data_IF_215224440986
#
_entry.id   IF_215224440986
#
_cell.length_a   1.000
_cell.length_b   1.000
_cell.length_c   1.000
_cell.angle_alpha   90.00
_cell.angle_beta   90.00
_cell.angle_gamma   90.00
#
_symmetry.space_group_name_H-M   'P 1'
#
loop_
_entity.id
_entity.type
_entity.pdbx_description
1 polymer ?
#
# COMPACT_ATOMS: atom_id res chain seq x y z
N UNK A 1 -50.75 57.84 -18.81
CA UNK A 1 -49.05 57.71 -17.63
C UNK A 1 -48.93 56.25 -18.55
N UNK A 2 -48.13 56.45 -19.44
CA UNK A 2 -47.36 55.24 -20.02
C UNK A 2 -46.14 54.71 -19.22
N UNK A 3 -46.11 53.53 -18.30
CA UNK A 3 -45.46 52.91 -17.79
C UNK A 3 -44.24 52.20 -19.07
N UNK A 4 -43.33 53.01 -19.44
CA UNK A 4 -42.55 52.16 -20.02
C UNK A 4 -41.77 50.87 -19.91
N UNK A 5 -42.14 50.07 -20.42
CA UNK A 5 -41.08 48.25 -19.86
C UNK A 5 -40.17 48.83 -20.25
N UNK A 6 -38.45 48.88 -19.81
CA UNK A 6 -37.65 48.11 -20.00
C UNK A 6 -37.03 47.34 -20.17
N UNK A 7 -37.68 46.81 -21.42
CA UNK A 7 -36.83 45.54 -22.47
C UNK A 7 -34.99 45.65 -22.33
N UNK A 8 -35.03 45.07 -21.19
CA UNK A 8 -33.41 44.45 -21.00
C UNK A 8 -32.70 44.20 -22.47
N UNK A 9 -31.77 44.47 -22.82
CA UNK A 9 -31.02 43.83 -24.10
C UNK A 9 -30.85 42.39 -24.01
N UNK A 10 -30.88 41.92 -25.50
CA UNK A 10 -31.17 40.40 -25.45
C UNK A 10 -29.30 40.04 -24.95
N UNK A 11 -28.16 41.16 -25.27
CA UNK A 11 -26.77 40.64 -24.48
C UNK A 11 -26.90 40.77 -23.38
N UNK A 12 -27.61 41.93 -22.77
CA UNK A 12 -27.61 41.93 -21.24
C UNK A 12 -28.08 40.41 -20.28
N UNK A 13 -29.18 39.73 -20.66
CA UNK A 13 -29.40 38.82 -20.49
C UNK A 13 -28.69 37.59 -20.42
N UNK A 14 -27.79 37.26 -21.91
CA UNK A 14 -27.17 36.73 -22.19
C UNK A 14 -25.91 36.14 -20.93
N UNK A 15 -24.74 37.65 -20.47
CA UNK A 15 -24.00 37.93 -19.93
C UNK A 15 -24.06 37.22 -18.55
N UNK A 16 -25.51 38.05 -18.11
CA UNK A 16 -25.76 37.59 -16.77
C UNK A 16 -26.23 36.22 -16.62
N UNK A 17 -26.79 35.49 -17.91
CA UNK A 17 -27.28 33.79 -17.39
C UNK A 17 -25.39 33.36 -17.48
N UNK A 18 -24.12 33.54 -18.36
CA UNK A 18 -23.05 33.26 -18.10
C UNK A 18 -22.55 33.34 -16.81
N UNK A 19 -22.03 34.84 -15.99
CA UNK A 19 -22.24 34.97 -14.89
C UNK A 19 -23.11 34.15 -13.73
N UNK A 20 -24.25 33.94 -13.74
CA UNK A 20 -24.92 32.90 -12.92
C UNK A 20 -24.22 31.39 -13.20
N UNK A 21 -24.02 30.68 -14.26
CA UNK A 21 -23.52 29.75 -14.76
C UNK A 21 -21.81 29.89 -13.90
N UNK A 22 -21.03 30.48 -14.17
CA UNK A 22 -20.10 30.39 -13.52
C UNK A 22 -19.77 30.92 -12.04
N UNK A 23 -20.73 31.54 -11.44
CA UNK A 23 -21.01 31.97 -10.07
C UNK A 23 -21.06 30.20 -9.54
N UNK A 24 -22.18 29.59 -10.22
CA UNK A 24 -22.82 28.46 -9.67
C UNK A 24 -21.61 27.34 -9.46
N UNK A 25 -20.70 27.40 -10.73
CA UNK A 25 -19.80 26.39 -10.81
C UNK A 25 -18.84 26.78 -9.87
N UNK A 26 -18.39 27.91 -9.73
CA UNK A 26 -17.44 28.42 -8.54
C UNK A 26 -18.18 28.28 -7.19
N UNK A 27 -19.23 28.17 -6.59
CA UNK A 27 -19.70 28.06 -5.47
C UNK A 27 -19.87 26.05 -5.34
N UNK A 28 -19.82 25.86 -6.62
CA UNK A 28 -19.76 23.94 -6.23
C UNK A 28 -18.58 23.58 -6.00
N UNK A 29 -17.76 23.99 -6.80
CA UNK A 29 -16.30 24.10 -6.47
C UNK A 29 -16.10 24.27 -4.79
N UNK A 30 -15.77 25.38 -4.67
CA UNK A 30 -15.73 25.72 -3.23
C UNK A 30 -16.75 24.81 -2.14
N UNK A 31 -17.81 24.45 -2.30
CA UNK A 31 -18.30 23.84 -1.75
C UNK A 31 -17.62 22.34 -1.44
N UNK A 32 -17.16 21.63 -2.75
CA UNK A 32 -16.28 20.41 -2.76
C UNK A 32 -15.21 20.75 -2.04
N UNK A 33 -14.25 21.87 -1.92
CA UNK A 33 -13.18 21.88 -1.37
C UNK A 33 -13.37 22.07 -0.14
N UNK A 34 -14.72 22.72 0.57
CA UNK A 34 -14.84 22.65 1.75
C UNK A 34 -14.99 21.10 2.42
N UNK A 35 -16.10 20.96 1.83
CA UNK A 35 -16.64 19.09 1.82
C UNK A 35 -14.97 18.45 2.22
N UNK A 36 -14.31 18.49 1.32
CA UNK A 36 -13.07 17.28 1.50
C UNK A 36 -12.25 17.38 2.38
N UNK A 37 -11.87 19.32 2.74
CA UNK A 37 -11.27 19.60 3.38
C UNK A 37 -11.47 19.14 4.89
N UNK A 38 -13.12 19.76 5.44
CA UNK A 38 -13.48 18.95 6.80
C UNK A 38 -13.60 17.46 6.81
N UNK A 39 -13.70 17.13 5.94
CA UNK A 39 -13.91 15.24 6.36
C UNK A 39 -12.56 14.34 6.13
N UNK A 40 -11.28 15.57 5.89
CA UNK A 40 -9.70 15.50 5.47
C UNK A 40 -9.24 13.62 6.61
N UNK A 41 -8.89 12.62 6.51
CA UNK A 41 -8.70 11.97 7.84
C UNK A 41 -6.97 12.45 8.07
N UNK A 42 -7.02 12.71 9.44
CA UNK A 42 -5.78 12.92 10.39
C UNK A 42 -5.86 12.05 11.11
N UNK A 43 -4.67 10.96 11.12
CA UNK A 43 -4.48 10.49 11.77
C UNK A 43 -3.10 10.90 13.25
N UNK A 44 -3.16 10.19 14.31
CA UNK A 44 -1.93 11.10 15.61
C UNK A 44 -0.89 10.12 14.39
N UNK A 45 0.07 10.56 15.32
CA UNK A 45 1.85 9.79 14.90
C UNK A 45 1.76 8.91 15.23
N UNK A 46 1.33 8.30 16.53
CA UNK A 46 1.01 6.76 16.94
C UNK A 46 -0.13 6.28 17.36
N UNK A 47 -0.80 5.40 17.05
CA UNK A 47 -1.67 4.64 17.46
C UNK A 47 -2.05 3.39 17.42
N UNK A 48 -2.35 3.05 18.90
CA UNK A 48 -2.82 1.42 19.06
C UNK A 48 -3.51 0.78 18.46
N UNK A 49 -3.24 0.22 17.44
CA UNK A 49 -4.25 -1.12 16.75
C UNK A 49 -4.50 -2.59 17.67
N UNK A 50 -5.80 -2.40 17.40
CA UNK A 50 -6.82 -3.83 17.96
C UNK A 50 -6.15 -4.99 16.85
N UNK A 51 -5.96 -5.65 18.00
CA UNK A 51 -5.28 -6.87 17.70
C UNK A 51 -6.91 -8.15 17.62
N UNK A 52 -7.07 -9.00 16.79
CA UNK A 52 -8.35 -9.70 16.38
C UNK A 52 -7.46 -11.13 16.04
N UNK A 53 -8.17 -12.06 16.39
CA UNK A 53 -7.88 -13.40 16.67
C UNK A 53 -7.55 -14.21 17.63
N UNK A 54 -6.85 -15.15 17.80
CA UNK A 54 -6.08 -15.55 18.50
C UNK A 54 -5.02 -16.76 18.54
N UNK A 55 -3.48 -16.21 18.38
CA UNK A 55 -2.35 -17.10 17.79
C UNK A 55 -1.89 -17.23 19.12
N UNK A 56 -1.58 -18.85 19.46
CA UNK A 56 -0.99 -18.96 20.01
C UNK A 56 0.83 -19.37 20.22
N UNK A 57 0.99 -19.15 19.09
CA UNK A 57 2.72 -19.36 19.08
C UNK A 57 3.69 -18.38 19.39
N UNK A 58 4.24 -18.96 20.23
CA UNK A 58 5.43 -18.25 21.03
C UNK A 58 6.08 -18.24 19.95
N UNK A 59 7.32 -17.66 19.90
CA UNK A 59 9.00 -17.39 19.80
C UNK A 59 10.00 -17.80 20.47
N UNK A 60 10.98 -18.12 20.29
CA UNK A 60 12.73 -18.48 20.79
C UNK A 60 13.93 -17.89 19.90
N UNK A 61 14.86 -17.81 20.54
CA UNK A 61 16.17 -17.47 19.73
C UNK A 61 16.40 -18.97 19.12
N UNK A 62 16.82 -19.31 17.47
CA UNK A 62 17.01 -20.55 17.37
C UNK A 62 15.51 -21.12 16.47
N UNK A 63 14.66 -20.66 16.08
CA UNK A 63 13.57 -20.86 15.62
C UNK A 63 13.23 -20.04 14.16
N UNK A 64 12.88 -20.92 13.13
CA UNK A 64 12.69 -20.54 11.77
C UNK A 64 11.42 -19.65 11.73
N UNK A 65 11.11 -18.94 11.37
CA UNK A 65 9.78 -18.11 11.13
C UNK A 65 9.80 -17.76 8.99
N UNK A 66 8.83 -18.20 8.87
CA UNK A 66 8.29 -18.02 7.39
C UNK A 66 7.81 -16.79 7.53
N UNK A 67 7.77 -15.59 6.38
CA UNK A 67 7.32 -14.57 6.28
C UNK A 67 7.01 -14.53 5.03
N UNK A 68 6.00 -13.85 4.51
CA UNK A 68 5.24 -13.29 3.23
C UNK A 68 5.16 -11.82 3.21
N UNK A 69 5.31 -11.34 2.12
CA UNK A 69 4.64 -10.18 1.74
C UNK A 69 4.05 -9.70 0.89
N UNK A 70 2.52 -9.28 0.49
CA UNK A 70 2.30 -9.51 -0.66
C UNK A 70 1.69 -8.03 -0.60
N UNK A 71 2.14 -7.15 -1.81
CA UNK A 71 0.62 -6.17 -2.26
C UNK A 71 -0.33 -6.98 -2.95
N UNK A 72 -1.73 -6.89 -2.68
CA UNK A 72 -2.83 -7.20 -3.40
C UNK A 72 -3.66 -6.22 -4.12
N UNK A 73 -3.16 -5.18 -4.32
CA UNK A 73 -4.05 -4.33 -5.08
C UNK A 73 -5.40 -4.22 -5.12
N UNK A 74 -5.72 -4.37 -3.84
CA UNK A 74 -7.21 -4.29 -3.45
C UNK A 74 -8.40 -5.37 -4.19
N UNK A 75 -7.66 -6.46 -4.40
CA UNK A 75 -8.27 -7.64 -5.26
C UNK A 75 -8.38 -7.39 -6.74
N UNK A 76 -8.11 -5.73 -7.24
CA UNK A 76 -8.94 -5.76 -8.41
C UNK A 76 -7.71 -5.27 -9.56
N UNK A 77 -6.41 -5.74 -9.42
CA UNK A 77 -5.13 -5.59 -10.05
C UNK A 77 -4.52 -6.50 -10.66
N UNK A 78 -5.50 -7.35 -10.77
CA UNK A 78 -4.86 -9.00 -11.40
C UNK A 78 -4.95 -8.85 -12.95
N UNK A 79 -4.27 -9.78 -13.62
CA UNK A 79 -3.82 -9.73 -14.74
C UNK A 79 -5.00 -8.88 -16.34
N UNK A 80 -5.62 -8.65 -15.69
CA UNK A 80 -6.45 -8.82 -16.84
C UNK A 80 -7.04 -6.51 -16.41
N UNK A 81 -6.21 -5.75 -15.82
CA UNK A 81 -6.38 -4.76 -15.02
C UNK A 81 -5.56 -4.15 -15.71
N UNK A 82 -6.00 -2.72 -16.40
CA UNK A 82 -5.20 -1.67 -16.29
C UNK A 82 -5.71 -0.39 -15.72
N UNK A 83 -4.74 0.58 -15.32
CA UNK A 83 -5.27 1.40 -14.19
C UNK A 83 -4.83 3.05 -14.42
N UNK A 84 -5.64 4.21 -14.58
CA UNK A 84 -5.51 5.49 -15.29
C UNK A 84 -3.97 6.30 -14.55
N UNK A 85 -3.74 5.85 -13.13
CA UNK A 85 -2.53 6.35 -12.90
C UNK A 85 -1.56 5.81 -13.36
N UNK A 86 -1.18 4.65 -13.41
CA UNK A 86 -0.33 4.31 -14.75
C UNK A 86 0.19 4.23 -16.10
N UNK A 87 -0.94 5.30 -16.45
CA UNK A 87 -0.90 5.42 -17.85
C UNK A 87 -2.13 3.91 -18.89
N UNK A 88 -2.84 3.70 -17.97
CA UNK A 88 -4.18 2.83 -18.27
C UNK A 88 -5.62 3.58 -18.32
N UNK A 89 -6.67 3.17 -18.47
CA UNK A 89 -7.79 3.75 -18.81
C UNK A 89 -8.56 3.39 -17.96
N UNK A 90 -8.63 2.71 -17.26
CA UNK A 90 -9.80 2.42 -16.18
C UNK A 90 -9.66 2.98 -14.55
N UNK A 91 -10.70 3.48 -13.93
CA UNK A 91 -10.27 3.84 -12.42
C UNK A 91 -11.08 2.68 -12.04
N UNK A 92 -12.41 1.93 -12.54
CA UNK A 92 -12.51 1.00 -11.60
C UNK A 92 -11.85 -0.47 -12.80
N UNK A 93 -11.30 -0.71 -12.10
CA UNK A 93 -10.43 -1.75 -12.73
C UNK A 93 -10.84 -3.65 -13.35
N UNK A 94 -11.50 -3.79 -12.45
CA UNK A 94 -12.30 -5.26 -12.33
C UNK A 94 -13.70 -5.43 -12.14
N UNK A 95 -14.44 -6.26 -12.45
CA UNK A 95 -15.92 -6.13 -12.18
C UNK A 95 -16.16 -7.12 -10.53
N UNK A 96 -17.21 -6.44 -9.64
CA UNK A 96 -17.42 -7.32 -8.23
C UNK A 96 -17.21 -8.30 -8.20
N UNK A 97 -17.58 -9.66 -8.74
CA UNK A 97 -17.21 -11.22 -9.48
C UNK A 97 -16.17 -11.17 -8.95
N UNK A 98 -14.89 -10.48 -10.13
CA UNK A 98 -13.80 -10.88 -10.06
C UNK A 98 -12.79 -10.33 -9.04
N UNK A 99 -13.06 -9.18 -8.14
CA UNK A 99 -12.87 -9.00 -7.02
C UNK A 99 -12.91 -10.13 -5.75
N UNK A 100 -14.41 -10.00 -5.77
CA UNK A 100 -14.04 -11.49 -4.96
C UNK A 100 -13.74 -12.81 -4.94
N UNK A 101 -13.64 -13.00 -6.72
CA UNK A 101 -13.00 -14.48 -6.86
C UNK A 101 -11.23 -14.05 -6.47
N UNK A 102 -10.36 -12.74 -7.09
CA UNK A 102 -9.05 -12.73 -6.63
C UNK A 102 -8.59 -12.60 -5.50
N UNK A 103 -10.02 -12.37 -4.21
CA UNK A 103 -9.46 -12.05 -2.73
C UNK A 103 -9.48 -13.72 -2.12
N UNK A 104 -10.64 -14.57 -2.51
CA UNK A 104 -10.79 -16.01 -2.74
C UNK A 104 -9.30 -16.69 -2.78
N UNK A 105 -8.96 -16.35 -4.25
CA UNK A 105 -7.21 -16.97 -4.47
C UNK A 105 -6.75 -16.39 -4.04
N UNK A 106 -5.99 -14.99 -3.64
CA UNK A 106 -5.30 -14.87 -2.61
C UNK A 106 -4.98 -15.09 -1.06
N UNK A 107 -6.25 -15.27 -0.54
CA UNK A 107 -6.42 -16.00 0.72
C UNK A 107 -5.92 -17.75 0.32
N UNK A 108 -6.45 -17.80 -0.58
CA UNK A 108 -5.72 -19.59 -0.82
C UNK A 108 -4.37 -19.88 -1.34
N UNK A 109 -3.77 -18.52 -1.99
CA UNK A 109 -1.88 -18.32 -1.83
C UNK A 109 -1.77 -18.25 -0.58
N UNK A 110 -1.90 -17.58 0.36
CA UNK A 110 -1.26 -17.44 2.05
C UNK A 110 -1.57 -18.55 2.45
N UNK A 111 -2.78 -19.17 2.48
CA UNK A 111 -3.17 -20.92 3.24
C UNK A 111 -1.95 -21.98 2.63
N UNK A 112 -1.43 -22.11 1.25
CA UNK A 112 -0.74 -23.00 0.80
C UNK A 112 0.58 -22.57 0.58
N UNK A 113 1.23 -21.13 0.69
CA UNK A 113 2.44 -21.15 1.40
C UNK A 113 2.59 -20.89 2.86
N UNK A 114 1.48 -21.05 3.54
CA UNK A 114 1.60 -21.51 5.20
C UNK A 114 2.49 -20.47 5.97
N UNK A 115 2.77 -19.06 6.06
CA UNK A 115 4.01 -18.54 6.69
C UNK A 115 3.53 -17.81 7.96
N UNK A 116 3.93 -18.14 8.61
CA UNK A 116 3.97 -16.95 10.21
C UNK A 116 3.53 -15.84 10.58
N UNK A 117 4.28 -15.03 9.54
CA UNK A 117 3.74 -13.88 9.65
C UNK A 117 3.64 -13.47 7.87
N UNK A 118 2.20 -12.65 7.49
CA UNK A 118 1.95 -12.62 6.67
C UNK A 118 1.58 -10.75 6.42
N UNK A 119 2.26 -10.30 5.80
CA UNK A 119 2.61 -8.58 5.21
C UNK A 119 1.35 -8.23 4.16
N UNK A 120 0.47 -7.68 4.30
CA UNK A 120 -0.42 -7.31 3.20
C UNK A 120 -0.78 -5.66 2.65
N UNK A 121 -0.41 -5.79 2.08
CA UNK A 121 -0.74 -4.12 1.35
C UNK A 121 -1.77 -3.58 0.23
N UNK A 122 -2.34 -2.62 0.30
CA UNK A 122 -3.85 -2.28 -0.21
C UNK A 122 -5.01 -3.27 -0.45
N UNK A 123 -5.20 -3.19 1.29
CA UNK A 123 -6.20 -4.15 1.73
C UNK A 123 -7.69 -3.00 1.99
N UNK A 124 -8.57 -3.11 1.18
CA UNK A 124 -9.52 -2.09 1.72
C UNK A 124 -10.47 -2.93 2.15
N UNK A 125 -10.94 -1.74 2.99
CA UNK A 125 -12.04 -2.22 4.23
C UNK A 125 -13.75 -1.60 3.73
N UNK A 126 -13.60 -0.79 2.76
CA UNK A 126 -14.95 0.01 2.54
C UNK A 126 -14.23 0.63 1.51
N UNK A 127 -14.02 0.71 0.19
CA UNK A 127 -13.60 1.53 -1.06
C UNK A 127 -14.42 1.00 -2.20
N UNK A 128 -15.16 2.46 -2.65
CA UNK A 128 -16.37 2.31 -4.06
C UNK A 128 -14.78 1.21 -4.91
N UNK A 129 -13.66 1.79 -5.27
CA UNK A 129 -12.89 0.72 -6.33
C UNK A 129 -13.19 -0.63 -5.94
N UNK A 130 -13.50 -1.55 -4.98
CA UNK A 130 -13.59 -2.49 -4.49
C UNK A 130 -14.85 -3.24 -4.26
N UNK A 131 -15.71 -2.30 -4.90
CA UNK A 131 -17.53 -2.46 -4.44
C UNK A 131 -17.84 -2.97 -2.68
N UNK A 132 -17.07 -1.97 -1.89
CA UNK A 132 -17.05 -2.06 -0.54
C UNK A 132 -16.98 -2.95 0.22
N UNK A 133 -16.23 -3.99 -0.65
CA UNK A 133 -15.88 -5.35 0.01
C UNK A 133 -15.05 -5.36 1.23
N UNK A 134 -15.18 -5.71 2.46
CA UNK A 134 -14.16 -6.18 3.47
C UNK A 134 -13.27 -7.03 3.43
N UNK A 135 -12.60 -6.12 2.60
CA UNK A 135 -11.31 -7.60 2.65
C UNK A 135 -10.78 -7.92 4.03
N UNK A 136 -10.45 -6.67 4.84
CA UNK A 136 -9.79 -7.21 5.99
C UNK A 136 -10.57 -7.89 6.56
N UNK A 137 -11.63 -8.36 7.08
CA UNK A 137 -12.78 -9.42 7.55
C UNK A 137 -12.35 -10.30 6.74
N UNK A 138 -12.63 -10.06 5.40
CA UNK A 138 -12.37 -11.89 4.37
C UNK A 138 -10.92 -12.67 4.79
N UNK A 139 -9.92 -11.68 4.72
CA UNK A 139 -8.58 -12.50 5.21
C UNK A 139 -8.04 -12.84 6.26
N UNK A 140 -8.84 -11.76 7.56
CA UNK A 140 -8.40 -12.06 8.65
C UNK A 140 -8.79 -13.54 8.95
N UNK A 141 -9.97 -13.78 8.32
CA UNK A 141 -10.85 -15.21 8.88
C UNK A 141 -10.78 -16.54 7.94
N UNK A 142 -9.77 -15.93 6.75
CA UNK A 142 -9.02 -16.89 6.26
C UNK A 142 -8.24 -18.05 6.65
N UNK A 143 -7.32 -17.22 7.55
CA UNK A 143 -6.61 -18.09 8.47
C UNK A 143 -6.77 -18.45 9.84
N UNK A 144 -6.98 -20.05 10.20
CA UNK A 144 -7.44 -20.13 11.41
C UNK A 144 -5.99 -20.02 12.55
N UNK A 145 -6.28 -19.99 13.86
CA UNK A 145 -5.04 -20.11 14.68
C UNK A 145 -4.03 -18.66 14.87
N UNK A 146 -4.72 -18.16 13.84
CA UNK A 146 -3.73 -16.07 13.57
C UNK A 146 -4.62 -15.47 14.37
N UNK A 147 -3.70 -14.26 14.49
CA UNK A 147 -3.80 -12.98 15.01
C UNK A 147 -4.38 -12.28 13.69
N UNK A 148 -4.77 -10.85 13.91
CA UNK A 148 -4.54 -9.93 12.73
C UNK A 148 -4.77 -8.66 13.27
N UNK A 149 -4.19 -7.64 12.18
CA UNK A 149 -4.38 -6.57 12.00
C UNK A 149 -4.35 -5.65 11.16
N UNK A 150 -4.86 -4.60 11.60
CA UNK A 150 -5.09 -3.60 10.23
C UNK A 150 -4.80 -1.93 11.17
N UNK A 151 -3.64 -1.55 10.15
CA UNK A 151 -3.62 -0.16 9.67
C UNK A 151 -3.95 0.96 8.38
N UNK A 152 -4.92 1.51 8.87
CA UNK A 152 -5.47 2.36 8.00
C UNK A 152 -4.56 3.42 7.16
N UNK A 153 -4.38 3.30 6.19
CA UNK A 153 -3.25 4.30 5.43
C UNK A 153 -3.83 5.58 4.47
N UNK A 154 -4.96 4.83 3.84
CA UNK A 154 -5.98 5.71 2.96
C UNK A 154 -7.49 5.71 3.56
N UNK A 155 -7.78 7.06 3.80
CA UNK A 155 -9.31 7.23 4.13
C UNK A 155 -9.65 8.73 3.54
N UNK A 156 -11.02 8.52 2.23
CA UNK A 156 -11.45 10.08 2.27
C UNK A 156 -13.22 9.85 1.89
N UNK A 157 -13.78 10.38 2.51
CA UNK A 157 -14.92 10.51 2.08
C UNK A 157 -15.63 10.59 0.58
N UNK A 158 -14.71 11.03 0.16
CA UNK A 158 -14.93 11.30 -1.91
C UNK A 158 -13.78 11.83 -2.31
N UNK A 159 -13.22 11.18 -3.33
CA UNK A 159 -12.00 11.43 -4.08
C UNK A 159 -12.69 11.76 -5.59
N UNK A 160 -12.87 12.57 -5.74
CA UNK A 160 -13.48 13.46 -6.75
C UNK A 160 -12.51 13.13 -8.03
N UNK A 161 -11.77 12.96 -8.35
CA UNK A 161 -10.99 12.54 -9.79
C UNK A 161 -10.26 10.78 -9.68
N UNK A 162 -9.99 10.52 -11.01
CA UNK A 162 -10.68 11.09 -12.16
C UNK A 162 -11.68 11.07 -12.62
N UNK A 163 -12.52 11.34 -13.84
CA UNK A 163 -14.31 10.85 -14.21
C UNK A 163 -13.93 9.75 -15.01
N UNK A 164 -14.93 9.03 -14.61
CA UNK A 164 -15.71 8.54 -13.26
C UNK A 164 -14.94 9.03 -12.01
N UNK A 165 -15.55 9.51 -10.86
CA UNK A 165 -14.45 10.00 -9.41
C UNK A 165 -13.94 7.92 -8.92
N UNK A 166 -13.00 8.01 -8.21
CA UNK A 166 -12.54 7.00 -7.40
C UNK A 166 -13.57 6.84 -6.36
N UNK A 167 -14.08 7.77 -5.53
CA UNK A 167 -15.61 7.98 -4.95
C UNK A 167 -14.53 7.74 -3.62
N UNK A 168 -15.71 7.20 -2.62
CA UNK A 168 -15.29 6.73 -1.67
C UNK A 168 -14.22 5.68 -1.19
N UNK A 169 -12.70 6.40 -0.32
CA UNK A 169 -11.45 5.21 0.26
C UNK A 169 -11.67 4.97 1.22
N UNK A 170 -11.39 3.51 2.14
CA UNK A 170 -11.02 3.24 3.01
C UNK A 170 -10.32 2.00 3.16
N UNK A 171 -8.48 2.11 3.23
CA UNK A 171 -7.65 1.49 2.67
C UNK A 171 -6.44 1.37 3.46
N UNK A 172 -5.77 0.09 3.71
CA UNK A 172 -4.89 0.03 4.22
C UNK A 172 -3.65 -1.11 4.56
N UNK A 173 -3.06 -1.25 5.39
CA UNK A 173 -2.06 -2.54 5.75
C UNK A 173 -2.55 -3.56 6.71
N UNK A 174 -1.96 -4.72 6.59
CA UNK A 174 -2.32 -5.16 6.64
C UNK A 174 -1.77 -6.68 7.28
N UNK A 175 -1.54 -7.08 8.37
CA UNK A 175 -1.02 -8.21 9.09
C UNK A 175 -1.49 -9.13 9.68
N UNK A 176 -1.41 -10.16 9.43
CA UNK A 176 -1.95 -11.79 9.73
C UNK A 176 -0.27 -12.31 10.55
N UNK A 177 -0.52 -13.61 11.82
CA UNK A 177 0.09 -13.73 12.18
C UNK A 177 -0.40 -15.09 13.19
N UNK A 178 0.81 -15.82 13.03
CA UNK A 178 0.52 -17.67 14.01
C UNK A 178 1.49 -17.26 15.41
N UNK A 179 2.12 -15.92 15.08
CA UNK A 179 2.79 -15.63 16.54
C UNK A 179 2.02 -14.92 17.34
N UNK A 180 1.78 -15.10 18.41
CA UNK A 180 1.72 -14.28 19.70
C UNK A 180 2.19 -12.63 19.81
N UNK A 181 0.96 -11.73 19.10
CA UNK A 181 1.75 -10.32 19.67
C UNK A 181 1.08 -10.17 20.12
N UNK A 182 2.21 -9.19 21.14
CA UNK A 182 1.94 -8.57 22.26
C UNK A 182 1.52 -7.18 22.23
N UNK A 183 1.80 -6.30 21.14
CA UNK A 183 1.46 -5.13 20.49
C UNK A 183 1.17 -4.93 19.33
N UNK A 184 0.39 -4.38 18.89
CA UNK A 184 0.41 -3.85 17.04
C UNK A 184 0.05 -2.22 17.13
N UNK A 185 0.99 -1.26 17.18
CA UNK A 185 0.69 -0.22 16.52
C UNK A 185 1.38 0.58 15.64
N UNK A 186 -0.08 1.53 14.31
CA UNK A 186 0.14 2.32 13.25
C UNK A 186 0.93 3.59 13.90
N UNK A 187 2.37 3.70 13.11
CA UNK A 187 3.04 4.45 13.02
C UNK A 187 3.25 5.82 11.77
N UNK A 188 2.54 7.08 11.74
CA UNK A 188 2.34 7.64 11.08
C UNK A 188 3.58 7.85 9.91
N UNK A 189 3.86 8.01 8.59
CA UNK A 189 5.17 8.79 7.81
C UNK A 189 5.00 9.75 7.70
N UNK A 190 6.09 10.51 6.87
CA UNK A 190 5.24 11.81 6.41
C UNK A 190 4.50 12.13 4.92
N UNK A 191 4.03 13.02 4.69
CA UNK A 191 2.64 12.96 3.90
C UNK A 191 3.69 13.63 2.89
N UNK A 192 3.41 13.27 1.59
CA UNK A 192 4.06 13.68 0.54
C UNK A 192 3.50 14.92 -0.27
N UNK A 193 2.01 14.94 -0.11
CA UNK A 193 1.55 16.07 -0.29
C UNK A 193 0.67 17.66 -0.03
N UNK A 194 0.33 18.42 -0.57
CA UNK A 194 0.24 19.74 0.33
C UNK A 194 -1.50 19.75 0.15
N UNK A 195 -2.00 20.68 0.89
CA UNK A 195 -3.24 21.31 0.57
C UNK A 195 -3.75 21.59 -1.01
N UNK A 196 -4.96 21.56 -1.76
CA UNK A 196 -5.65 20.96 -1.18
C UNK A 196 -5.75 19.31 -1.25
N UNK A 197 -4.87 18.68 -2.46
CA UNK A 197 -4.54 17.17 -2.74
C UNK A 197 -4.17 16.20 -1.80
N UNK A 198 -3.59 16.84 -0.50
CA UNK A 198 -3.46 15.82 0.93
C UNK A 198 -4.63 15.23 1.61
N UNK A 199 -6.02 16.35 1.44
CA UNK A 199 -7.02 15.96 1.78
C UNK A 199 -7.71 14.50 1.47
N UNK A 200 -7.29 14.48 0.11
CA UNK A 200 -7.65 12.89 -0.30
C UNK A 200 -6.96 12.35 -0.64
N UNK A 201 -5.56 12.33 -0.53
CA UNK A 201 -4.70 11.50 -0.61
C UNK A 201 -3.86 10.35 0.32
N UNK A 202 -3.50 9.25 0.13
CA UNK A 202 -3.03 8.09 1.27
C UNK A 202 -2.49 9.32 2.80
N UNK A 203 -2.29 8.41 3.96
CA UNK A 203 -1.87 9.19 4.75
C UNK A 203 -0.82 7.45 5.21
N UNK A 204 0.01 7.82 4.50
CA UNK A 204 1.30 6.33 4.86
C UNK A 204 1.70 6.09 6.18
N UNK A 205 1.84 4.53 6.83
CA UNK A 205 1.95 4.09 7.50
C UNK A 205 2.67 3.29 7.60
N UNK A 206 3.47 2.94 8.73
CA UNK A 206 4.35 1.81 9.42
C UNK A 206 3.03 0.73 10.44
N UNK A 207 2.74 -0.62 10.40
CA UNK A 207 2.47 -1.06 11.00
C UNK A 207 3.27 -2.19 11.61
N UNK A 208 3.79 -2.05 12.85
CA UNK A 208 4.89 -2.25 13.59
C UNK A 208 3.93 -3.44 15.03
N UNK A 209 4.69 -4.49 14.88
CA UNK A 209 3.51 -5.46 15.36
C UNK A 209 5.12 -6.17 16.69
N UNK A 210 4.74 -6.73 17.50
CA UNK A 210 6.05 -7.30 18.44
C UNK A 210 5.24 -8.43 19.14
N UNK A 211 6.72 -9.63 19.12
CA UNK A 211 6.31 -10.81 19.52
C UNK A 211 7.41 -11.27 20.76
N UNK A 212 7.32 -11.50 22.24
CA UNK A 212 8.33 -11.19 22.55
C UNK A 212 9.12 -12.72 22.81
N UNK A 213 10.61 -12.53 22.82
CA UNK A 213 11.27 -14.31 22.14
C UNK A 213 11.65 -14.00 23.42
N UNK A 214 11.40 -15.54 23.69
CA UNK A 214 11.66 -16.36 24.92
C UNK A 214 12.84 -16.62 25.38
N UNK A 215 13.05 -16.12 26.66
CA UNK A 215 14.61 -16.34 27.11
C UNK A 215 15.43 -15.62 26.68
N UNK A 216 15.50 -14.51 26.40
CA UNK A 216 16.45 -13.26 25.84
C UNK A 216 15.89 -12.17 26.19
N UNK A 217 14.64 -11.40 26.76
CA UNK A 217 14.48 -10.09 26.94
C UNK A 217 14.36 -9.67 25.90
N UNK A 218 14.45 -10.08 24.87
CA UNK A 218 14.54 -8.92 23.33
C UNK A 218 12.68 -9.68 22.76
N UNK A 219 12.79 -8.46 21.55
CA UNK A 219 11.62 -8.97 21.08
C UNK A 219 11.95 -9.13 19.51
N UNK A 220 10.99 -9.77 18.80
CA UNK A 220 10.74 -9.94 17.28
C UNK A 220 9.69 -9.09 16.62
N UNK A 221 10.21 -8.10 16.54
CA UNK A 221 9.68 -6.68 15.71
C UNK A 221 9.39 -6.51 14.05
N UNK A 222 8.38 -7.12 14.07
CA UNK A 222 8.19 -6.99 12.38
C UNK A 222 7.03 -5.68 12.31
N UNK A 223 7.39 -5.32 10.55
CA UNK A 223 7.25 -3.89 10.50
C UNK A 223 6.53 -4.12 9.06
N UNK A 224 5.37 -4.12 8.74
CA UNK A 224 4.86 -3.62 7.46
C UNK A 224 4.44 -2.61 7.24
N UNK A 225 4.79 -2.29 5.72
CA UNK A 225 4.91 -1.03 4.94
C UNK A 225 4.24 -1.04 3.47
N UNK A 226 4.54 0.13 2.90
CA UNK A 226 3.72 0.55 2.03
C UNK A 226 4.11 2.17 1.33
N UNK A 227 5.28 2.41 0.37
CA UNK A 227 6.04 3.27 0.81
C UNK A 227 5.60 4.20 -0.38
N UNK A 228 5.52 5.74 -0.26
CA UNK A 228 5.52 6.58 -1.39
C UNK A 228 5.86 6.06 -3.02
N UNK A 229 4.65 6.40 -3.70
CA UNK A 229 4.79 6.05 -5.04
C UNK A 229 4.83 7.18 -6.53
N UNK A 230 4.25 8.16 -6.20
CA UNK A 230 4.15 8.89 -6.84
C UNK A 230 4.51 10.95 -6.27
N UNK A 231 5.36 10.51 -5.74
CA UNK A 231 6.07 12.19 -5.34
C UNK A 231 6.92 12.14 -6.05
N UNK A 232 7.62 13.57 -5.89
CA UNK A 232 8.71 13.89 -6.41
C UNK A 232 9.86 13.72 -6.09
N UNK A 233 9.58 12.68 -5.18
CA UNK A 233 11.39 12.03 -3.67
C UNK A 233 11.51 12.25 -2.98
N UNK A 234 10.63 13.82 -2.81
CA UNK A 234 11.12 14.38 -1.55
C UNK A 234 10.64 13.41 -0.52
N UNK A 235 8.87 13.76 -0.41
CA UNK A 235 8.13 12.68 0.13
C UNK A 235 8.64 10.82 0.44
N UNK A 236 9.12 10.04 -0.51
CA UNK A 236 9.77 9.27 -0.36
C UNK A 236 10.91 9.06 0.47
N UNK A 237 11.87 9.88 0.07
CA UNK A 237 13.58 10.26 0.70
C UNK A 237 12.85 10.11 2.33
N UNK A 238 11.96 11.35 2.46
CA UNK A 238 11.74 11.73 3.85
C UNK A 238 10.65 10.43 4.47
N UNK A 239 9.71 9.56 4.14
CA UNK A 239 9.58 8.12 4.48
C UNK A 239 10.77 7.09 4.21
N UNK A 240 11.19 7.01 3.67
CA UNK A 240 12.40 6.38 3.89
C UNK A 240 13.63 6.55 4.95
N UNK A 241 13.92 7.82 5.43
CA UNK A 241 14.80 8.11 6.71
C UNK A 241 14.09 7.96 7.96
N UNK A 242 12.42 7.99 7.61
CA UNK A 242 11.35 7.99 8.94
C UNK A 242 11.78 6.67 9.54
N UNK A 243 12.01 5.69 8.45
CA UNK A 243 12.02 4.42 8.42
C UNK A 243 13.17 3.46 8.69
N UNK A 244 14.43 3.77 8.38
CA UNK A 244 15.78 3.94 8.88
C UNK A 244 15.56 4.01 10.61
N UNK A 245 15.58 5.58 11.12
CA UNK A 245 15.50 5.79 12.33
C UNK A 245 14.33 4.77 12.96
N UNK A 246 13.55 3.70 12.82
CA UNK A 246 13.08 3.08 13.24
C UNK A 246 13.40 1.85 13.72
N UNK A 247 14.27 1.64 12.11
CA UNK A 247 14.88 0.18 12.18
C UNK A 247 16.50 0.25 13.49
N UNK A 248 16.90 1.42 13.03
CA UNK A 248 18.43 1.52 13.68
C UNK A 248 17.93 1.52 15.18
N UNK A 249 17.09 2.27 15.78
CA UNK A 249 16.19 2.13 17.33
C UNK A 249 16.25 0.57 17.86
N UNK A 250 15.65 0.15 16.71
CA UNK A 250 14.95 -1.49 17.51
C UNK A 250 16.52 -2.19 16.91
N UNK A 251 17.24 -1.93 16.58
CA UNK A 251 18.60 -3.04 15.89
C UNK A 251 19.50 -2.50 17.14
N UNK A 252 19.42 -1.27 17.78
CA UNK A 252 20.42 -0.88 18.77
C UNK A 252 19.66 -1.14 20.20
N UNK A 253 18.62 -1.61 20.30
CA UNK A 253 17.91 -2.67 21.49
C UNK A 253 18.66 -4.31 21.63
N UNK A 254 18.91 -4.25 20.64
CA UNK A 254 19.27 -5.93 20.32
C UNK A 254 18.50 -6.74 19.86
N UNK A 255 16.83 -6.26 19.64
CA UNK A 255 15.84 -6.87 19.06
C UNK A 255 16.03 -7.03 17.84
N UNK A 256 15.23 -8.39 17.38
CA UNK A 256 14.80 -9.19 15.81
C UNK A 256 14.29 -8.30 15.43
N UNK A 257 14.47 -7.79 14.05
CA UNK A 257 13.78 -6.72 13.37
C UNK A 257 13.53 -6.95 12.14
N UNK A 258 12.02 -7.00 11.66
CA UNK A 258 12.01 -7.51 10.20
C UNK A 258 10.84 -6.48 9.55
N UNK A 259 11.90 -5.77 8.69
CA UNK A 259 10.41 -4.45 7.86
C UNK A 259 10.50 -5.26 6.54
N UNK A 260 8.82 -5.46 6.03
CA UNK A 260 8.83 -6.09 4.54
C UNK A 260 7.88 -5.13 4.02
N UNK A 261 7.38 -5.21 2.78
CA UNK A 261 6.25 -4.91 1.81
C UNK A 261 6.68 -4.18 0.64
N UNK A 262 6.07 -3.29 0.10
CA UNK A 262 5.98 -2.67 -1.07
C UNK A 262 7.01 -1.31 -0.63
N UNK A 263 7.96 -1.02 -1.43
CA UNK A 263 8.83 0.16 -1.08
C UNK A 263 9.22 0.75 -2.23
N UNK A 264 7.92 0.71 -3.15
CA UNK A 264 8.00 1.75 -4.12
C UNK A 264 9.04 2.41 -5.09
N UNK A 265 10.22 1.85 -4.16
CA UNK A 265 11.35 1.75 -4.55
C UNK A 265 12.49 0.26 -4.62
N UNK A 266 13.89 0.25 -5.37
CA UNK A 266 14.61 -0.80 -5.60
C UNK A 266 15.76 -0.32 -4.65
N UNK A 267 16.49 -1.29 -3.90
CA UNK A 267 17.45 -1.10 -3.60
C UNK A 267 18.97 -1.53 -4.43
N UNK A 268 19.99 -0.66 -4.07
CA UNK A 268 21.06 -0.45 -5.16
C UNK A 268 21.86 -1.73 -5.22
N UNK A 269 21.52 -2.47 -4.56
CA UNK A 269 22.45 -4.02 -3.88
C UNK A 269 21.51 -4.55 -5.33
N UNK A 270 20.63 -4.70 -5.62
CA UNK A 270 19.77 -5.47 -6.83
C UNK A 270 20.00 -5.30 -8.59
N UNK A 271 20.56 -6.02 -8.64
CA UNK A 271 20.60 -6.64 -10.14
C UNK A 271 19.12 -6.15 -10.84
N UNK A 272 19.31 -5.10 -11.48
CA UNK A 272 18.14 -4.51 -12.61
C UNK A 272 17.95 -4.59 -13.96
N UNK A 273 19.39 -4.84 -14.53
CA UNK A 273 19.15 -5.04 -15.88
C UNK A 273 18.40 -5.79 -17.00
N UNK A 274 17.75 -7.06 -15.94
CA UNK A 274 16.54 -7.19 -17.08
C UNK A 274 15.28 -6.25 -16.52
N UNK A 275 15.46 -5.28 -15.85
CA UNK A 275 13.97 -4.87 -15.79
C UNK A 275 14.47 -3.08 -16.27
N UNK A 276 14.62 -2.94 -17.21
CA UNK A 276 15.03 -1.67 -17.38
C UNK A 276 13.76 -1.16 -18.24
N UNK A 277 13.55 0.29 -17.54
CA UNK A 277 11.95 0.98 -17.60
C UNK A 277 11.82 1.69 -18.82
N UNK A 278 11.20 1.29 -19.47
CA UNK A 278 11.20 1.54 -21.43
C UNK A 278 10.30 3.35 -21.07
N UNK A 279 10.70 3.97 -21.81
CA UNK A 279 10.64 5.59 -21.87
C UNK A 279 8.73 5.92 -21.82
N UNK A 280 8.57 7.13 -21.01
CA UNK A 280 6.78 7.29 -20.38
C UNK A 280 6.36 6.42 -19.63
N UNK A 281 7.06 5.07 -19.12
CA UNK A 281 6.64 4.52 -17.94
C UNK A 281 7.19 4.73 -16.66
N UNK A 282 6.40 4.38 -15.92
CA UNK A 282 6.47 5.10 -14.09
C UNK A 282 7.86 4.50 -13.76
N UNK A 283 8.92 5.03 -13.08
CA UNK A 283 10.32 4.45 -12.83
C UNK A 283 10.34 4.20 -11.22
N UNK A 284 10.87 3.05 -10.72
CA UNK A 284 10.93 3.27 -9.07
C UNK A 284 12.73 4.43 -9.13
N UNK A 285 12.31 4.60 -7.50
CA UNK A 285 13.42 5.49 -7.39
C UNK A 285 14.57 4.12 -6.30
N UNK A 286 15.65 4.88 -6.41
CA UNK A 286 16.67 3.70 -5.62
C UNK A 286 16.29 4.17 -4.04
N UNK A 287 17.07 3.20 -3.59
CA UNK A 287 17.28 3.34 -1.84
C UNK A 287 18.73 2.86 -2.08
N UNK A 288 19.42 4.08 -1.29
CA UNK A 288 20.50 3.46 -1.05
C UNK A 288 20.97 3.24 0.12
N UNK A 289 21.36 2.04 0.20
CA UNK A 289 21.73 0.62 1.65
C UNK A 289 23.04 1.32 2.48
N UNK A 290 23.78 2.06 1.70
CA UNK A 290 24.64 2.84 2.67
C UNK A 290 24.69 3.80 3.41
N UNK A 291 23.21 4.50 3.37
CA UNK A 291 22.63 5.54 3.93
C UNK A 291 21.86 4.99 5.19
N UNK A 292 22.18 3.46 5.45
CA UNK A 292 21.49 2.77 6.78
C UNK A 292 22.38 2.17 7.70
N UNK A 293 22.06 1.82 8.66
CA UNK A 293 22.93 1.04 9.96
C UNK A 293 23.31 -0.16 9.32
N UNK A 294 25.14 -0.23 9.50
CA UNK A 294 25.48 -1.46 8.92
C UNK A 294 24.80 -2.74 10.12
N UNK A 295 24.14 -2.72 10.83
CA UNK A 295 23.52 -3.75 11.57
C UNK A 295 22.12 -4.16 10.56
N UNK A 296 21.84 -3.70 9.35
CA UNK A 296 20.76 -3.93 8.74
C UNK A 296 21.35 -4.48 6.91
N UNK A 297 19.98 -5.40 7.04
CA UNK A 297 20.50 -6.38 5.85
C UNK A 297 19.55 -6.37 5.21
N UNK A 298 19.61 -6.31 3.58
CA UNK A 298 18.99 -5.72 2.26
C UNK A 298 18.44 -6.71 1.58
N UNK A 299 17.22 -7.11 1.52
CA UNK A 299 17.54 -8.44 0.30
C UNK A 299 15.97 -7.70 -0.72
N UNK A 300 15.69 -7.88 -1.83
CA UNK A 300 15.09 -8.37 -3.10
C UNK A 300 15.26 -9.52 -3.63
N UNK A 301 14.52 -9.89 -4.40
CA UNK A 301 14.58 -11.05 -5.40
C UNK A 301 14.21 -10.68 -6.95
N UNK A 302 15.71 -10.90 -7.75
CA UNK A 302 15.48 -9.90 -8.51
C UNK A 302 15.47 -11.13 -9.95
N UNK A 303 15.46 -12.42 -9.67
CA UNK A 303 15.06 -13.44 -10.08
C UNK A 303 13.43 -13.67 -10.80
N UNK A 304 12.84 -12.95 -10.22
CA UNK A 304 11.16 -12.63 -10.31
C UNK A 304 10.73 -11.67 -10.57
N UNK A 305 10.18 -11.19 -11.13
CA UNK A 305 9.14 -9.36 -10.82
C UNK A 305 8.54 -9.73 -9.93
N UNK A 306 8.65 -8.52 -8.97
CA UNK A 306 7.55 -8.47 -8.08
C UNK A 306 6.22 -7.72 -8.06
N UNK A 307 6.43 -6.89 -9.06
CA UNK A 307 5.66 -6.24 -9.66
C UNK A 307 5.25 -5.81 -11.06
N UNK A 308 4.11 -5.48 -12.14
CA UNK A 308 4.30 -4.99 -13.12
C UNK A 308 3.52 -3.87 -13.40
N UNK A 309 3.71 -3.33 -14.52
CA UNK A 309 3.05 -2.04 -14.78
C UNK A 309 1.27 -1.99 -15.19
N UNK A 310 0.65 -1.44 -14.79
CA UNK A 310 -0.83 -1.12 -14.96
C UNK A 310 -0.82 -0.35 -16.64
N UNK A 311 -0.53 0.38 -17.37
CA UNK A 311 -0.90 0.86 -18.57
C UNK A 311 -1.65 0.20 -19.60
N UNK A 312 -1.17 -1.27 -19.76
CA UNK A 312 -2.05 -1.84 -20.11
C UNK A 312 -2.30 -3.28 -19.00
N UNK A 313 -3.68 -4.16 -19.71
CA UNK A 313 -3.99 -5.54 -19.22
C UNK A 313 -2.91 -6.40 -19.63
N UNK A 314 -2.19 -7.31 -18.70
CA UNK A 314 -0.97 -8.30 -18.73
C UNK A 314 -1.40 -9.33 -20.19
N UNK A 315 -3.48 -9.57 -19.60
CA UNK A 315 -3.81 -10.39 -20.08
C UNK A 315 -3.82 -10.77 -21.82
N UNK A 316 -3.03 -11.48 -22.26
CA UNK A 316 -2.81 -10.96 -24.45
C UNK A 316 -1.87 -10.30 -24.27
N UNK A 317 -1.20 -9.51 -23.61
CA UNK A 317 0.33 -8.92 -23.74
C UNK A 317 1.41 -10.16 -24.14
N UNK A 318 2.55 -9.64 -25.17
CA UNK A 318 4.06 -10.02 -25.11
C UNK A 318 4.46 -9.89 -23.89
N UNK A 319 4.60 -10.98 -22.96
CA UNK A 319 5.19 -10.80 -21.78
C UNK A 319 6.20 -10.79 -22.07
N UNK A 320 6.98 -10.97 -23.03
CA UNK A 320 8.46 -10.67 -23.03
C UNK A 320 8.96 -9.08 -23.32
N UNK A 321 7.96 -8.42 -23.88
CA UNK A 321 7.94 -7.05 -23.64
C UNK A 321 7.00 -6.30 -22.94
N UNK A 322 5.96 -6.66 -21.93
CA UNK A 322 5.69 -5.60 -20.83
C UNK A 322 6.93 -5.83 -19.62
N UNK A 323 6.63 -4.17 -19.42
CA UNK A 323 6.94 -3.91 -18.28
C UNK A 323 7.18 -4.21 -16.77
N UNK A 324 7.99 -4.50 -16.28
CA UNK A 324 7.88 -5.30 -14.94
C UNK A 324 8.99 -4.56 -14.11
N UNK A 325 8.94 -4.55 -12.35
CA UNK A 325 9.35 -4.07 -11.44
C UNK A 325 9.85 -5.05 -10.13
N UNK A 326 11.20 -4.83 -9.57
CA UNK A 326 11.52 -5.59 -8.26
C UNK A 326 11.23 -4.31 -7.72
N UNK A 327 10.72 -4.17 -6.53
CA UNK A 327 10.15 -2.93 -5.29
C UNK A 327 9.81 -3.73 -4.22
N UNK A 328 9.17 -5.01 -4.27
CA UNK A 328 8.89 -5.85 -2.81
C UNK A 328 9.95 -6.39 -1.93
N UNK A 329 10.48 -6.43 -0.97
CA UNK A 329 11.33 -7.16 -0.24
C UNK A 329 11.33 -6.79 0.99
N UNK A 330 12.33 -7.21 1.67
CA UNK A 330 12.70 -7.34 3.08
C UNK A 330 13.99 -6.18 3.43
N UNK A 331 13.95 -5.34 4.60
CA UNK A 331 15.23 -5.16 5.32
C UNK A 331 14.77 -5.94 7.14
N UNK A 332 15.96 -6.45 7.23
CA UNK A 332 16.14 -7.20 8.61
C UNK A 332 17.59 -6.80 9.30
N UNK A 333 17.45 -6.96 10.58
CA UNK A 333 18.30 -6.90 11.41
C UNK A 333 19.53 -8.08 11.54
N UNK A 334 20.97 -7.36 11.75
CA UNK A 334 21.76 -8.62 11.79
C UNK A 334 22.24 -9.86 12.58
N UNK A 335 21.62 -10.31 13.69
CA UNK A 335 20.76 -10.75 14.40
C UNK A 335 19.81 -12.33 14.10
N UNK A 336 19.33 -11.32 12.78
CA UNK A 336 18.66 -12.79 11.67
C UNK A 336 19.72 -13.21 10.94
N UNK A 337 19.71 -14.34 10.56
CA UNK A 337 19.91 -15.26 9.15
C UNK A 337 18.38 -15.68 8.50
N UNK A 338 19.02 -15.38 7.23
CA UNK A 338 18.23 -15.48 6.09
C UNK A 338 18.17 -16.98 5.54
N UNK A 339 17.54 -17.93 5.91
CA UNK A 339 17.61 -19.29 4.51
C UNK A 339 16.91 -18.66 3.72
N UNK A 340 16.36 -18.21 3.04
CA UNK A 340 15.93 -17.60 1.33
C UNK A 340 14.92 -16.25 1.14
N UNK A 341 15.15 -15.94 0.45
CA UNK A 341 13.75 -14.92 0.00
C UNK A 341 13.87 -15.47 -2.00
N UNK A 342 12.66 -15.18 -1.70
CA UNK A 342 12.17 -15.32 -3.13
C UNK A 342 10.44 -14.87 -3.40
N UNK A 343 10.70 -14.61 -4.82
CA UNK A 343 9.17 -14.10 -5.37
C UNK A 343 8.55 -15.40 -5.85
N UNK A 344 7.03 -15.74 -5.77
CA UNK A 344 6.08 -16.72 -6.39
C UNK A 344 5.90 -16.10 -7.25
N UNK A 345 5.97 -16.44 -8.58
CA UNK A 345 5.42 -16.30 -9.40
C UNK A 345 3.73 -16.74 -9.72
N UNK A 346 2.76 -16.04 -9.47
CA UNK A 346 1.78 -16.25 -10.11
C UNK A 346 0.83 -16.00 -11.34
N UNK A 347 1.86 -15.51 -12.23
CA UNK A 347 1.75 -14.46 -13.37
C UNK A 347 0.63 -13.49 -13.33
N UNK A 348 0.51 -12.83 -11.93
CA UNK A 348 0.08 -11.53 -11.71
C UNK A 348 -1.58 -11.97 -11.92
N UNK A 349 -1.81 -13.03 -11.75
CA UNK A 349 -3.03 -13.19 -12.03
C UNK A 349 -3.99 -12.50 -10.98
N UNK A 350 -3.68 -12.04 -9.70
CA UNK A 350 -4.65 -11.48 -8.65
C UNK A 350 -5.05 -10.17 -8.23
N UNK A 351 -3.41 -9.59 -8.61
CA UNK A 351 -2.72 -8.61 -8.10
C UNK A 351 -1.84 -8.63 -9.48
N UNK A 352 -1.36 -7.09 -8.99
CA UNK A 352 -0.50 -6.72 -10.16
C UNK A 352 1.23 -6.99 -9.63
N UNK A 353 1.09 -7.40 -8.14
CA UNK A 353 2.15 -7.77 -7.78
C UNK A 353 2.21 -9.25 -7.90
N UNK A 354 3.38 -10.03 -7.27
CA UNK A 354 4.08 -10.99 -7.03
C UNK A 354 4.34 -11.51 -5.35
N UNK A 355 3.53 -12.17 -4.42
CA UNK A 355 4.32 -12.18 -3.19
C UNK A 355 5.73 -12.50 -3.12
N UNK A 356 6.32 -12.38 -2.06
CA UNK A 356 7.83 -12.42 -1.71
C UNK A 356 7.53 -13.03 -0.62
N UNK A 357 8.57 -14.20 -0.41
CA UNK A 357 8.14 -15.01 0.89
C UNK A 357 9.60 -15.20 1.13
N UNK A 358 10.12 -15.44 2.45
CA UNK A 358 11.37 -15.27 3.05
C UNK A 358 11.10 -16.64 4.10
N UNK A 359 12.50 -17.02 4.64
CA UNK A 359 12.54 -17.75 5.67
C UNK A 359 13.76 -17.24 6.46
N UNK A 360 13.76 -16.78 7.53
CA UNK A 360 14.73 -16.37 8.96
C UNK A 360 14.77 -17.54 9.58
N UNK A 361 16.10 -17.56 10.68
CA UNK A 361 16.32 -17.85 11.88
C UNK A 361 16.44 -16.81 12.52
N UNK A 362 16.26 -16.87 14.17
CA UNK A 362 16.73 -15.61 15.14
C UNK A 362 18.24 -16.65 15.55
N UNK A 363 18.95 -15.64 15.72
CA UNK A 363 20.54 -15.98 15.87
C UNK A 363 21.04 -16.77 17.51
#
# INVERSE_FOLDING_TARGET
>A
MHSGSIKRSPMKRFFKAIFIIVLSIAIAFAGLIAFISLTEYKPDKVERIRIYGNASKGVKKGDSIKVMSWNIGYGALGNNADFFMDGGNHVLTSSKNRVKKNIKSISGEIRKQSPDITMIQEVDKDSRRSYYINQVEKLGKAMDGSEYYYARNYKAAFVPYPIPPLGKMDSGIMTISRLKANSAKRVSLPVSFTWPVRTVNLKRCLLISRTKVKGTGKELVYINLHLEAYDKGAGKKAQTRALNRILKKEAAKGNYVIAAGDFNQTFNNVDMNEYKVSKGLWKPDIIDISDYDSSLNFVMDSTTPTCRSLDKPLKGANKLKFQYYVIDGLIYSSNIEMSYCKTVDLGFKNSDHNPVVAEIKLK
#
